data_IF_909951065361
#
_entry.id   IF_909951065361
#
_cell.length_a   1.000
_cell.length_b   1.000
_cell.length_c   1.000
_cell.angle_alpha   90.00
_cell.angle_beta   90.00
_cell.angle_gamma   90.00
#
_symmetry.space_group_name_H-M   'P 1'
#
loop_
_entity.id
_entity.type
_entity.pdbx_description
1 polymer ?
#
# COMPACT_ATOMS: atom_id res chain seq x y z
N UNK A 1 10.18 -6.91 18.64
CA UNK A 1 9.52 -6.47 19.22
C UNK A 1 8.94 -5.14 18.36
N UNK A 2 10.23 -4.29 17.81
CA UNK A 2 9.80 -3.29 17.32
C UNK A 2 9.10 -3.22 15.84
N UNK A 3 9.58 -4.25 14.77
CA UNK A 3 9.59 -4.01 13.52
C UNK A 3 7.65 -4.42 13.14
N UNK A 4 7.71 -5.65 14.23
CA UNK A 4 5.88 -5.96 14.10
C UNK A 4 4.92 -4.91 14.52
N UNK A 5 5.76 -4.32 15.34
CA UNK A 5 4.40 -3.15 15.97
C UNK A 5 4.38 -2.11 14.95
N UNK A 6 5.70 -1.53 14.14
CA UNK A 6 5.88 -0.83 13.17
C UNK A 6 4.49 -1.40 11.61
N UNK A 7 4.80 -2.47 11.06
CA UNK A 7 4.15 -2.79 9.97
C UNK A 7 2.59 -2.75 11.05
N UNK A 8 2.24 -3.12 11.90
CA UNK A 8 0.96 -3.39 12.40
C UNK A 8 -0.02 -2.07 12.39
N UNK A 9 0.84 -1.25 12.99
CA UNK A 9 0.58 0.24 13.08
C UNK A 9 0.13 1.16 11.84
N UNK A 10 1.07 0.42 10.41
CA UNK A 10 0.86 1.51 9.30
C UNK A 10 0.09 0.33 8.07
N UNK A 11 -0.51 -0.81 8.72
CA UNK A 11 -1.77 -1.69 7.89
C UNK A 11 -2.83 -1.50 8.93
N UNK A 12 -2.99 -0.31 9.60
CA UNK A 12 -4.36 -0.12 10.31
C UNK A 12 -4.02 0.87 9.90
N UNK A 13 -3.13 1.78 9.40
CA UNK A 13 -3.16 2.87 9.02
C UNK A 13 -4.30 3.51 8.40
N UNK A 14 -5.69 4.22 8.46
CA UNK A 14 -6.47 4.65 7.77
C UNK A 14 -6.81 4.89 6.46
N UNK A 15 -5.89 6.42 6.30
CA UNK A 15 -5.51 7.18 5.30
C UNK A 15 -4.54 5.87 4.20
N UNK A 16 -3.53 5.26 4.60
CA UNK A 16 -2.70 4.48 3.83
C UNK A 16 -3.77 3.37 3.48
N UNK A 17 -4.20 2.95 4.04
CA UNK A 17 -5.82 1.98 3.41
C UNK A 17 -6.57 2.44 2.32
N UNK A 18 -6.96 3.74 2.35
CA UNK A 18 -7.45 4.51 1.28
C UNK A 18 -7.03 4.68 0.37
N UNK A 19 -5.79 5.25 0.29
CA UNK A 19 -4.62 5.40 -1.13
C UNK A 19 -4.68 4.34 -1.28
N UNK A 20 -3.69 3.14 -0.83
CA UNK A 20 -3.71 1.68 -1.67
C UNK A 20 -5.19 1.03 -2.14
N UNK A 21 -5.95 1.22 -1.72
CA UNK A 21 -7.28 1.23 -1.99
C UNK A 21 -7.53 1.45 -3.18
N UNK A 22 -7.92 3.28 -3.23
CA UNK A 22 -7.82 3.43 -4.83
C UNK A 22 -6.94 3.52 -5.50
N UNK A 23 -5.72 3.49 -5.10
CA UNK A 23 -5.04 3.03 -6.16
C UNK A 23 -4.51 1.72 -6.84
N UNK A 24 -5.40 0.90 -6.36
CA UNK A 24 -5.66 -0.48 -6.20
C UNK A 24 -6.99 -0.40 -7.59
N UNK A 25 -8.02 0.04 -7.22
CA UNK A 25 -8.84 0.03 -8.16
C UNK A 25 -8.94 0.81 -9.10
N UNK A 26 -7.97 1.81 -9.33
CA UNK A 26 -7.33 2.58 -10.46
C UNK A 26 -6.69 1.66 -11.36
N UNK A 27 -5.76 0.85 -10.51
CA UNK A 27 -5.10 0.01 -11.20
C UNK A 27 -5.98 -1.05 -12.18
N UNK A 28 -7.16 -1.10 -12.05
CA UNK A 28 -8.50 -2.44 -12.54
C UNK A 28 -8.89 -1.71 -13.46
N UNK A 29 -9.08 -0.59 -13.51
CA UNK A 29 -9.75 0.61 -14.96
C UNK A 29 -8.75 0.60 -16.03
N UNK A 30 -7.79 0.56 -15.91
CA UNK A 30 -6.63 0.21 -16.87
C UNK A 30 -6.83 -0.61 -18.26
N UNK A 31 -7.00 -0.33 -19.07
CA UNK A 31 -7.63 -1.60 -20.31
C UNK A 31 -6.64 -2.21 -20.89
N UNK A 32 -4.77 -1.52 -20.92
CA UNK A 32 -4.12 -1.89 -21.35
C UNK A 32 -3.41 -2.94 -20.63
N UNK A 33 -2.86 -4.17 -21.25
CA UNK A 33 -2.55 -5.44 -20.32
C UNK A 33 -0.93 -4.67 -19.45
N UNK A 34 -0.68 -5.49 -18.52
CA UNK A 34 -0.08 -5.27 -17.42
C UNK A 34 0.08 -3.79 -17.24
N UNK A 35 -0.33 -2.44 -17.94
CA UNK A 35 -0.02 -1.12 -17.53
C UNK A 35 -0.72 -0.97 -16.01
N UNK A 36 -2.13 -1.33 -15.91
CA UNK A 36 -2.20 -1.22 -14.46
C UNK A 36 -1.13 -1.82 -13.24
N UNK A 37 -0.94 -3.19 -13.45
CA UNK A 37 -0.29 -3.74 -12.58
C UNK A 37 1.08 -2.75 -12.22
N UNK A 38 1.50 -2.26 -13.22
CA UNK A 38 2.93 -1.50 -13.20
C UNK A 38 2.81 -0.33 -12.10
N UNK A 39 1.33 0.47 -12.73
CA UNK A 39 1.21 1.56 -12.33
C UNK A 39 0.89 1.25 -10.39
N UNK A 40 -0.12 0.39 -10.09
CA UNK A 40 0.00 -0.29 -8.69
C UNK A 40 1.23 -0.23 -8.08
N UNK A 41 2.55 -1.15 -8.68
CA UNK A 41 3.98 -1.37 -8.31
C UNK A 41 4.17 0.47 -7.80
N UNK A 42 3.97 0.96 -8.73
CA UNK A 42 4.68 2.47 -8.38
C UNK A 42 3.84 3.09 -7.58
N UNK A 43 2.46 3.23 -7.57
CA UNK A 43 1.94 3.58 -6.73
C UNK A 43 2.11 3.06 -4.88
N UNK A 44 2.65 1.42 -4.94
CA UNK A 44 2.99 1.37 -3.92
C UNK A 44 3.97 1.64 -3.49
N UNK A 45 5.23 2.02 -4.19
CA UNK A 45 6.40 2.65 -3.67
C UNK A 45 5.98 4.51 -3.67
N UNK A 46 5.55 4.97 -4.33
CA UNK A 46 5.00 6.02 -3.99
C UNK A 46 4.61 6.43 -2.46
N UNK A 47 3.79 5.88 -2.37
CA UNK A 47 2.59 5.96 -1.06
C UNK A 47 3.39 5.58 0.16
N UNK A 48 4.26 4.10 -0.07
CA UNK A 48 5.29 4.28 1.03
C UNK A 48 6.52 5.06 1.13
N UNK A 49 6.83 5.82 0.61
CA UNK A 49 7.79 6.72 0.44
C UNK A 49 7.02 8.05 0.96
N UNK A 50 5.88 8.35 0.40
CA UNK A 50 5.35 9.99 0.80
C UNK A 50 5.22 9.39 2.32
N UNK A 51 4.69 8.44 3.04
CA UNK A 51 4.36 8.46 4.75
C UNK A 51 5.36 9.20 5.42
N UNK A 52 6.47 8.80 5.43
CA UNK A 52 7.28 9.12 6.62
C UNK A 52 8.18 10.39 5.99
N UNK A 53 8.29 10.79 4.71
CA UNK A 53 9.23 11.70 4.48
C UNK A 53 8.34 13.32 3.91
N UNK A 54 7.17 12.73 3.47
CA UNK A 54 5.83 14.14 3.17
C UNK A 54 5.40 14.39 4.75
N UNK A 55 4.48 13.03 4.60
CA UNK A 55 3.48 13.48 5.73
C UNK A 55 4.10 13.65 7.38
N UNK A 56 5.03 12.70 7.82
CA UNK A 56 5.58 12.85 8.65
C UNK A 56 6.76 13.48 8.97
N UNK A 57 7.69 14.00 7.93
CA UNK A 57 8.60 14.72 7.86
C UNK A 57 10.12 14.29 8.43
N UNK A 58 9.68 13.03 8.47
CA UNK A 58 11.01 11.73 8.89
C UNK A 58 12.22 11.95 8.28
N UNK A 59 13.37 12.36 8.58
CA UNK A 59 14.77 12.08 8.14
C UNK A 59 15.70 10.76 8.54
N UNK A 60 16.23 10.72 7.81
CA UNK A 60 17.74 9.44 8.26
C UNK A 60 17.51 8.60 8.60
N UNK A 61 18.00 7.67 9.06
CA UNK A 61 17.63 5.57 9.04
C UNK A 61 16.67 5.62 9.51
N UNK A 62 15.69 6.11 10.07
CA UNK A 62 14.21 6.00 10.67
C UNK A 62 13.11 5.73 9.81
N UNK A 63 13.49 7.27 8.43
CA UNK A 63 12.55 7.43 7.57
C UNK A 63 12.69 6.09 6.61
N UNK A 64 13.74 6.05 6.24
CA UNK A 64 14.36 4.74 4.98
C UNK A 64 13.63 3.71 5.69
N UNK A 65 13.79 3.43 7.18
CA UNK A 65 13.04 1.99 7.46
C UNK A 65 11.39 1.88 7.65
N UNK A 66 11.60 3.00 7.81
CA UNK A 66 8.94 3.52 7.85
C UNK A 66 8.91 3.31 6.24
N UNK A 67 10.07 4.14 5.14
CA UNK A 67 9.29 3.17 4.02
C UNK A 67 9.67 1.87 3.53
N UNK A 68 11.03 1.13 3.55
CA UNK A 68 10.84 -0.25 3.30
C UNK A 68 9.99 -1.04 3.85
N UNK A 69 9.84 -0.60 5.30
CA UNK A 69 8.38 -1.24 6.08
C UNK A 69 6.72 -0.68 5.24
N UNK A 70 6.63 0.34 4.53
CA UNK A 70 5.83 0.53 4.00
C UNK A 70 5.35 0.16 2.80
N UNK A 71 6.19 -0.43 1.97
CA UNK A 71 6.44 -1.04 0.60
C UNK A 71 5.70 -2.65 1.07
N UNK A 72 6.16 -2.89 2.47
CA UNK A 72 5.46 -4.36 2.74
C UNK A 72 4.48 -4.14 3.29
N UNK A 73 3.90 -3.51 4.19
CA UNK A 73 2.23 -2.59 4.34
C UNK A 73 1.48 -2.68 3.40
N UNK A 74 2.03 -1.47 2.19
CA UNK A 74 0.94 -1.42 0.91
C UNK A 74 1.09 -2.53 0.45
N UNK A 75 2.07 -3.38 0.16
CA UNK A 75 1.62 -4.86 -0.38
C UNK A 75 0.79 -5.96 0.18
N UNK A 76 0.82 -5.68 1.32
CA UNK A 76 -0.47 -7.07 2.48
C UNK A 76 -1.61 -5.95 1.75
N UNK A 77 -1.99 -4.52 2.34
CA UNK A 77 -3.48 -3.88 2.05
C UNK A 77 -3.83 -4.45 0.98
N UNK A 78 -2.93 -4.28 -0.46
CA UNK A 78 -3.58 -4.72 -1.86
C UNK A 78 -4.00 -6.28 -1.96
N UNK A 79 -3.16 -7.06 -1.43
CA UNK A 79 -3.51 -8.39 -1.08
C UNK A 79 -4.35 -8.79 -0.68
N UNK A 80 -4.94 -8.11 0.58
CA UNK A 80 -6.50 -8.20 0.96
C UNK A 80 -7.29 -7.62 0.33
N UNK A 81 -7.27 -6.77 -0.21
CA UNK A 81 -8.08 -6.03 -1.05
C UNK A 81 -8.45 -6.65 -2.09
N UNK A 82 -7.64 -7.28 -2.88
CA UNK A 82 -7.40 -8.49 -4.05
C UNK A 82 -8.27 -9.85 -3.41
N UNK A 83 -7.84 -10.56 -2.28
CA UNK A 83 -8.77 -11.54 -1.40
C UNK A 83 -10.12 -10.88 -1.06
N UNK A 84 -10.42 -10.22 -0.65
CA UNK A 84 -11.68 -9.61 -0.08
C UNK A 84 -12.69 -9.48 -1.46
N UNK A 85 -12.16 -8.97 -2.60
CA UNK A 85 -12.95 -8.67 -3.86
C UNK A 85 -13.14 -9.86 -4.79
N UNK A 86 -12.00 -11.00 -4.19
CA UNK A 86 -12.61 -12.54 -5.30
C UNK A 86 -13.47 -13.08 -4.09
N UNK A 87 -13.33 -13.12 -3.26
CA UNK A 87 -14.31 -13.59 -1.93
C UNK A 87 -15.48 -13.19 -2.46
N UNK A 88 -16.20 -11.67 -2.15
CA UNK A 88 -16.86 -11.14 -2.84
C UNK A 88 -17.73 -11.60 -4.10
N UNK A 89 -16.70 -11.95 -5.39
CA UNK A 89 -17.28 -12.31 -6.70
C UNK A 89 -17.57 -13.68 -6.44
N UNK A 90 -17.28 -14.42 -5.73
CA UNK A 90 -17.49 -15.84 -5.40
C UNK A 90 -18.87 -16.08 -4.50
N UNK A 91 -18.86 -15.51 -3.57
CA UNK A 91 -20.50 -15.70 -2.63
C UNK A 91 -21.52 -14.52 -3.15
N UNK A 92 -21.58 -13.51 -4.05
CA UNK A 92 -22.05 -12.57 -4.52
C UNK A 92 -22.34 -12.35 -6.28
#
# INVERSE_FOLDING_TARGET
MLLTAIVIAQILDPLRIVLVGVAYFLSRLVERPGMGWFGLLAAIAVIAAAFPFVIFGQSGDIAWTAAAVGVISNALITAVLAGLLRLQRRFF
#
